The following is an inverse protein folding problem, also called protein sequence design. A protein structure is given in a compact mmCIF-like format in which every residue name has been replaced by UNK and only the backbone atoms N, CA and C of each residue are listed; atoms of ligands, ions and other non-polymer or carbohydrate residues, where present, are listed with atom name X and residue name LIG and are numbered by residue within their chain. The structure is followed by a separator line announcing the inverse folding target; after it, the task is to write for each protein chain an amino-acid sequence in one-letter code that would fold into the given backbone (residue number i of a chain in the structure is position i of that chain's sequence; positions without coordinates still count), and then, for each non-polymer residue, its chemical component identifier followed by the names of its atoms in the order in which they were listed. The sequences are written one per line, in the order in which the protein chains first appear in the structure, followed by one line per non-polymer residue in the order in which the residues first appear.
data_IF_228598233621
#
_entry.id   IF_228598233621
#
_cell.length_a   1.000
_cell.length_b   1.000
_cell.length_c   1.000
_cell.angle_alpha   90.00
_cell.angle_beta   90.00
_cell.angle_gamma   90.00
#
_symmetry.space_group_name_H-M   'P 1'
#
loop_
_entity.id
_entity.type
_entity.pdbx_description
1 polymer ?
#
# COMPACT_ATOMS: atom_id res chain seq x y z
N UNK A 1 15.44 20.21 23.02
CA UNK A 1 15.55 18.92 22.44
C UNK A 1 14.42 18.41 22.07
N UNK A 2 13.94 19.27 20.68
CA UNK A 2 13.07 18.86 19.81
C UNK A 2 12.98 17.91 19.26
N UNK A 3 11.94 16.46 19.71
CA UNK A 3 12.31 15.51 18.86
C UNK A 3 11.66 15.47 17.47
N UNK A 4 12.34 15.45 16.31
CA UNK A 4 11.71 15.07 15.03
C UNK A 4 10.97 13.93 14.91
N UNK A 5 9.62 14.28 14.84
CA UNK A 5 8.89 12.97 14.73
C UNK A 5 9.27 12.61 13.48
N UNK A 6 9.72 11.86 12.78
CA UNK A 6 9.63 10.91 11.62
C UNK A 6 9.13 10.28 10.82
N UNK A 7 7.99 11.06 10.31
CA UNK A 7 7.26 10.71 9.68
C UNK A 7 7.57 9.29 8.50
N UNK A 8 6.68 8.50 9.12
CA UNK A 8 6.80 7.30 8.37
C UNK A 8 5.84 7.07 7.42
N UNK A 9 6.90 6.88 6.24
CA UNK A 9 6.64 7.30 4.90
C UNK A 9 6.38 5.43 4.51
N UNK A 10 5.31 4.83 4.45
CA UNK A 10 5.11 3.75 4.19
C UNK A 10 5.57 3.79 2.18
N UNK A 11 6.47 1.95 2.32
CA UNK A 11 7.12 2.03 0.96
C UNK A 11 6.21 1.73 -0.12
N UNK A 12 5.04 1.25 0.92
CA UNK A 12 3.98 0.87 -0.42
C UNK A 12 2.99 1.85 -0.72
N UNK A 13 2.63 1.44 -2.30
CA UNK A 13 1.81 2.25 -3.08
C UNK A 13 0.41 2.79 -1.99
N UNK A 14 -0.33 3.79 -1.98
CA UNK A 14 -1.30 4.15 -1.27
C UNK A 14 -2.64 3.48 -2.08
N UNK A 15 -2.70 3.54 -2.73
CA UNK A 15 -3.69 2.51 -4.00
C UNK A 15 -3.81 1.38 -3.74
N UNK A 16 -2.59 0.51 -3.18
CA UNK A 16 -2.53 -0.76 -2.51
C UNK A 16 -3.62 -1.52 -1.88
N UNK A 17 -4.52 -1.53 -1.65
CA UNK A 17 -5.58 -2.14 -0.83
C UNK A 17 -5.58 -3.75 -0.59
N UNK A 18 -6.25 -4.40 0.68
CA UNK A 18 -6.29 -6.14 0.64
C UNK A 18 -7.32 -5.86 2.06
N UNK A 19 -8.12 -6.64 2.03
CA UNK A 19 -9.16 -6.93 3.42
C UNK A 19 -8.60 -6.41 4.60
N UNK A 20 -7.15 -6.56 4.50
CA UNK A 20 -6.75 -6.17 5.94
C UNK A 20 -6.58 -4.78 6.43
N UNK A 21 -5.84 -4.02 5.32
CA UNK A 21 -5.87 -2.84 5.12
C UNK A 21 -7.66 -2.26 5.35
N UNK A 22 -8.52 -2.42 4.84
CA UNK A 22 -10.02 -1.96 4.52
C UNK A 22 -10.49 -2.28 6.09
N UNK A 23 -9.93 -3.01 7.34
CA UNK A 23 -10.72 -3.19 8.02
C UNK A 23 -9.50 -2.49 9.41
N UNK A 24 -8.21 -2.47 9.49
CA UNK A 24 -6.60 -1.66 9.66
C UNK A 24 -6.56 -0.12 9.16
N UNK A 25 -6.98 0.33 10.05
CA UNK A 25 -6.91 2.45 10.03
C UNK A 25 -5.67 2.28 10.19
N UNK A 26 -4.79 2.06 9.81
CA UNK A 26 -3.03 2.42 9.82
C UNK A 26 -2.57 2.38 8.80
N UNK A 27 -1.42 2.87 8.73
CA UNK A 27 -0.57 2.64 7.13
C UNK A 27 0.52 1.53 7.23
N UNK A 28 0.49 0.38 5.88
CA UNK A 28 0.75 -0.74 6.13
C UNK A 28 2.29 -0.26 6.26
N UNK A 29 3.02 -0.96 7.22
CA UNK A 29 4.39 -0.45 7.28
C UNK A 29 5.39 -2.15 7.07
N UNK A 30 4.73 -3.17 7.23
CA UNK A 30 5.17 -4.28 6.87
C UNK A 30 4.08 -4.96 5.73
N UNK A 31 4.67 -6.02 5.22
CA UNK A 31 4.20 -7.03 4.25
C UNK A 31 3.07 -7.77 4.84
N UNK A 32 2.96 -8.12 6.26
CA UNK A 32 2.17 -8.82 6.98
C UNK A 32 1.06 -7.68 7.17
N UNK A 33 1.43 -6.55 7.05
CA UNK A 33 0.51 -5.37 7.53
C UNK A 33 -1.11 -5.08 6.01
N UNK A 34 -0.48 -5.86 5.09
CA UNK A 34 -1.39 -5.83 3.89
C UNK A 34 -2.11 -7.29 3.52
N UNK A 35 -1.27 -8.38 3.69
CA UNK A 35 -1.64 -9.90 3.43
C UNK A 35 -2.45 -10.16 4.65
N UNK A 36 -3.50 -10.81 4.56
CA UNK A 36 -4.08 -12.36 5.39
C UNK A 36 -4.02 -13.18 4.72
N UNK A 37 -4.85 -14.43 5.28
CA UNK A 37 -4.75 -15.79 4.51
C UNK A 37 -5.61 -15.86 3.17
N UNK A 38 -5.80 -14.77 2.97
CA UNK A 38 -6.44 -14.88 1.69
C UNK A 38 -5.43 -14.46 0.17
N UNK A 39 -4.37 -14.04 0.78
CA UNK A 39 -3.51 -13.13 0.08
C UNK A 39 -3.87 -12.34 -1.30
N UNK A 40 -5.42 -12.15 -0.95
CA UNK A 40 -5.76 -11.15 -1.96
C UNK A 40 -5.35 -9.98 -1.72
N UNK A 41 -5.20 -9.30 -2.91
CA UNK A 41 -4.72 -7.62 -3.18
C UNK A 41 -5.18 -6.85 -4.28
N UNK A 42 -6.11 -6.10 -4.29
CA UNK A 42 -6.23 -5.16 -5.47
C UNK A 42 -5.65 -3.13 -5.57
N UNK A 43 -6.04 -2.56 -6.49
CA UNK A 43 -6.07 -1.18 -6.38
C UNK A 43 -6.88 -0.99 -6.09
N UNK A 44 -6.96 0.43 -5.46
CA UNK A 44 -8.56 1.40 -4.63
C UNK A 44 -8.64 1.53 -6.37
N UNK A 45 -7.70 2.49 -7.28
CA UNK A 45 -8.53 3.23 -7.84
C UNK A 45 -8.78 2.47 -9.20
N UNK A 46 -8.55 1.43 -9.49
CA UNK A 46 -9.41 0.40 -10.60
C UNK A 46 -9.92 -0.46 -9.98
N UNK A 47 -10.41 -0.29 -8.52
CA UNK A 47 -11.34 -1.79 -7.77
C UNK A 47 -10.93 -3.13 -8.66
N UNK A 48 -9.76 -3.36 -8.73
CA UNK A 48 -9.48 -4.47 -9.69
C UNK A 48 -8.18 -5.17 -9.19
N UNK A 49 -7.66 -6.15 -9.13
CA UNK A 49 -6.23 -7.19 -9.14
C UNK A 49 -5.08 -6.16 -10.53
N UNK A 50 -5.58 -5.23 -11.29
CA UNK A 50 -4.48 -4.59 -11.98
C UNK A 50 -5.08 -3.65 -11.86
N UNK A 51 -3.43 -2.65 -11.72
CA UNK A 51 -3.25 -1.08 -11.38
C UNK A 51 -3.56 -0.30 -12.32
N UNK A 52 -3.44 1.18 -12.66
CA UNK A 52 -3.71 1.69 -13.49
C UNK A 52 -2.66 1.86 -14.56
N UNK A 53 -1.74 1.49 -14.73
CA UNK A 53 -0.36 1.19 -15.26
C UNK A 53 -0.50 -0.05 -16.32
N UNK A 54 -1.20 -0.75 -16.40
CA UNK A 54 -1.45 -2.42 -16.40
C UNK A 54 -0.28 -3.22 -15.99
N UNK A 55 -0.45 -3.28 -14.88
CA UNK A 55 0.70 -4.10 -14.40
C UNK A 55 -0.32 -5.00 -12.93
N UNK A 56 -0.22 -6.05 -12.43
CA UNK A 56 -0.86 -6.63 -11.28
C UNK A 56 -0.53 -6.39 -10.08
N UNK A 57 -1.52 -6.05 -9.53
CA UNK A 57 -1.53 -5.83 -7.65
C UNK A 57 -0.80 -6.41 -6.59
N UNK A 58 0.32 -6.25 -6.72
CA UNK A 58 0.87 -7.68 -5.55
C UNK A 58 1.47 -6.52 -4.47
N UNK A 59 2.28 -7.32 -3.52
CA UNK A 59 2.67 -6.48 -2.13
C UNK A 59 4.25 -6.22 -2.62
N UNK A 60 4.65 -7.25 -3.28
CA UNK A 60 5.87 -7.06 -3.80
C UNK A 60 6.12 -5.96 -4.99
N UNK A 61 5.70 -5.75 -5.83
CA UNK A 61 5.54 -4.75 -6.85
C UNK A 61 5.15 -3.85 -6.57
N UNK A 62 4.10 -3.46 -5.64
CA UNK A 62 2.96 -2.14 -5.95
C UNK A 62 3.53 -1.02 -4.71
N UNK A 63 4.95 -0.55 -5.00
CA UNK A 63 6.22 0.34 -4.65
C UNK A 63 7.09 0.78 -5.47
N UNK A 64 7.91 1.94 -5.04
CA UNK A 64 8.53 2.68 -6.18
C UNK A 64 9.55 1.19 -7.03
N UNK A 65 10.13 1.46 -8.31
CA UNK A 65 9.28 2.23 -9.53
C UNK A 65 8.37 2.59 -10.26
N UNK A 66 7.36 1.97 -9.59
CA UNK A 66 5.93 1.70 -10.33
C UNK A 66 5.24 3.17 -11.06
N UNK A 67 5.08 3.42 -12.21
CA UNK A 67 4.65 4.82 -12.69
C UNK A 67 3.44 5.17 -12.35
N UNK A 68 2.53 4.51 -11.57
CA UNK A 68 1.40 4.87 -10.30
C UNK A 68 1.47 5.17 -9.10
N UNK A 69 2.99 4.92 -8.88
CA UNK A 69 3.17 4.63 -6.84
C UNK A 69 3.06 6.10 -6.96
N UNK A 70 2.18 5.81 -5.45
CA UNK A 70 2.27 7.20 -4.73
C UNK A 70 2.54 7.19 -3.23
N UNK A 71 3.40 7.43 -2.72
CA UNK A 71 3.29 7.06 -1.46
C UNK A 71 2.46 7.11 -0.19
N UNK A 72 2.15 5.87 0.74
CA UNK A 72 1.14 6.73 1.93
C UNK A 72 2.10 7.45 2.71
N UNK A 73 1.25 8.36 2.84
CA UNK A 73 1.34 9.22 3.63
C UNK A 73 0.77 9.32 4.50
N UNK A 74 1.43 9.10 5.85
CA UNK A 74 0.62 8.80 7.44
C UNK A 74 0.36 10.41 7.51
N UNK A 75 -1.09 10.94 7.10
CA UNK A 75 -1.54 11.99 8.53
C UNK A 75 -1.94 11.70 9.39
#
# INVERSE_FOLDING_TARGET
MTAFESIQISSFCRHLCSKKLVIQRRAPLLDEDLLDASCHTWCEKTQESIGPDCEPTCVDDCRAPRACFVPYSGA
#
